data_IF_268749792120
#
_entry.id   IF_268749792120
#
_cell.length_a   1.000
_cell.length_b   1.000
_cell.length_c   1.000
_cell.angle_alpha   90.00
_cell.angle_beta   90.00
_cell.angle_gamma   90.00
#
_symmetry.space_group_name_H-M   'P 1'
#
loop_
_entity.id
_entity.type
_entity.pdbx_description
1 polymer ?
#
# COMPACT_ATOMS: atom_id res chain seq x y z
N UNK A 1 -7.64 -17.86 -19.67
CA UNK A 1 -8.00 -17.38 -18.46
C UNK A 1 -7.77 -15.79 -18.98
N UNK A 2 -7.24 -14.83 -18.99
CA UNK A 2 -7.53 -13.63 -19.03
C UNK A 2 -8.57 -13.24 -20.50
N UNK A 3 -8.41 -13.54 -21.51
CA UNK A 3 -9.72 -13.20 -22.72
C UNK A 3 -10.86 -14.23 -22.06
N UNK A 4 -11.15 -14.89 -21.49
CA UNK A 4 -12.13 -15.80 -20.78
C UNK A 4 -12.80 -14.80 -20.26
N UNK A 5 -12.53 -14.25 -18.88
CA UNK A 5 -12.56 -13.31 -18.18
C UNK A 5 -12.93 -12.13 -18.86
N UNK A 6 -12.34 -11.67 -19.54
CA UNK A 6 -13.05 -10.42 -20.17
C UNK A 6 -14.20 -10.60 -21.30
N UNK A 7 -14.46 -11.88 -21.42
CA UNK A 7 -15.35 -11.99 -22.60
C UNK A 7 -17.08 -11.96 -21.76
N UNK A 8 -16.48 -12.92 -20.54
CA UNK A 8 -17.33 -12.85 -19.83
C UNK A 8 -17.96 -11.69 -18.74
N UNK A 9 -16.30 -11.14 -18.60
CA UNK A 9 -17.03 -10.20 -17.15
C UNK A 9 -16.76 -8.59 -17.77
N UNK A 10 -16.06 -8.54 -19.34
CA UNK A 10 -15.58 -7.53 -19.65
C UNK A 10 -14.29 -7.10 -19.06
N UNK A 11 -13.89 -6.09 -19.32
CA UNK A 11 -12.15 -5.61 -19.00
C UNK A 11 -12.21 -4.99 -17.39
N UNK A 12 -11.36 -5.35 -16.68
CA UNK A 12 -11.17 -4.90 -15.71
C UNK A 12 -10.64 -3.92 -15.49
N UNK A 13 -11.59 -3.24 -14.19
CA UNK A 13 -12.31 -1.44 -13.96
C UNK A 13 -10.96 -1.21 -13.16
N UNK A 14 -10.25 -0.42 -14.26
CA UNK A 14 -8.55 -0.28 -13.69
C UNK A 14 -8.77 0.76 -12.84
N UNK A 15 -9.73 1.95 -13.35
CA UNK A 15 -9.51 3.56 -12.51
C UNK A 15 -10.54 3.30 -11.63
N UNK A 16 -11.26 1.92 -11.32
CA UNK A 16 -12.25 2.08 -10.02
C UNK A 16 -11.50 1.28 -9.03
N UNK A 17 -10.00 0.83 -9.58
CA UNK A 17 -9.02 -0.17 -8.70
C UNK A 17 -8.49 0.85 -7.89
N UNK A 18 -8.08 1.86 -8.08
CA UNK A 18 -6.75 2.68 -7.70
C UNK A 18 -7.07 4.23 -8.14
N UNK A 19 -6.67 5.02 -7.12
CA UNK A 19 -6.81 6.49 -7.05
C UNK A 19 -7.96 7.17 -7.17
N UNK A 20 -8.36 8.33 -7.41
CA UNK A 20 -9.55 9.13 -6.81
C UNK A 20 -11.03 8.72 -7.15
N UNK A 21 -11.04 7.79 -8.44
CA UNK A 21 -12.16 6.74 -8.80
C UNK A 21 -12.23 5.28 -7.95
N UNK A 22 -11.43 5.01 -7.33
CA UNK A 22 -11.70 3.90 -6.85
C UNK A 22 -13.13 3.57 -5.96
N UNK A 23 -13.34 2.52 -6.10
CA UNK A 23 -14.49 2.25 -5.77
C UNK A 23 -14.56 0.61 -5.60
N UNK A 24 -16.07 0.35 -5.14
CA UNK A 24 -16.44 -1.61 -4.93
C UNK A 24 -16.29 -1.96 -6.50
N UNK A 25 -16.29 -1.75 -7.50
CA UNK A 25 -16.60 -2.48 -8.56
C UNK A 25 -15.13 -3.20 -9.31
N UNK A 26 -14.22 -2.49 -9.30
CA UNK A 26 -12.93 -3.86 -8.98
C UNK A 26 -12.46 -4.82 -8.03
N UNK A 27 -13.25 -4.46 -6.75
CA UNK A 27 -13.32 -5.79 -5.68
C UNK A 27 -14.60 -6.62 -6.30
N UNK A 28 -15.85 -6.46 -6.91
CA UNK A 28 -16.60 -7.29 -7.79
C UNK A 28 -15.96 -7.80 -8.72
N UNK A 29 -15.39 -7.01 -9.65
CA UNK A 29 -14.87 -7.83 -10.52
C UNK A 29 -14.23 -8.78 -10.16
N UNK A 30 -13.48 -8.72 -9.32
CA UNK A 30 -12.08 -9.79 -8.81
C UNK A 30 -13.23 -11.34 -7.91
N UNK A 31 -14.30 -10.65 -7.32
CA UNK A 31 -14.92 -11.27 -7.06
C UNK A 31 -15.63 -12.77 -7.73
N UNK A 32 -15.98 -12.09 -8.97
CA UNK A 32 -16.85 -12.74 -9.82
C UNK A 32 -15.80 -13.19 -10.84
N UNK A 33 -14.82 -13.01 -10.61
CA UNK A 33 -13.52 -13.43 -11.72
C UNK A 33 -13.05 -14.83 -11.00
N UNK A 34 -12.78 -14.77 -9.67
CA UNK A 34 -12.61 -15.89 -8.76
C UNK A 34 -13.51 -17.23 -9.10
N UNK A 35 -15.25 -16.94 -8.74
CA UNK A 35 -15.89 -17.59 -8.60
C UNK A 35 -16.19 -18.42 -10.47
N UNK A 36 -16.04 -17.22 -11.20
CA UNK A 36 -15.77 -17.82 -12.78
C UNK A 36 -14.63 -18.87 -12.90
N UNK A 37 -13.18 -18.68 -12.45
CA UNK A 37 -12.08 -19.38 -12.47
C UNK A 37 -12.45 -20.62 -11.44
N UNK A 38 -13.37 -20.60 -10.50
CA UNK A 38 -13.66 -22.22 -10.24
C UNK A 38 -14.03 -22.82 -10.64
N UNK A 39 -15.27 -22.77 -11.08
CA UNK A 39 -16.16 -23.32 -12.29
C UNK A 39 -15.56 -23.91 -13.08
N UNK A 40 -14.54 -22.98 -13.61
CA UNK A 40 -13.57 -23.83 -14.87
C UNK A 40 -12.75 -25.07 -15.04
N UNK A 41 -12.03 -24.40 -13.35
CA UNK A 41 -10.75 -25.04 -12.79
C UNK A 41 -11.12 -26.27 -11.94
N UNK A 42 -11.89 -26.16 -11.13
CA UNK A 42 -11.97 -26.88 -9.56
C UNK A 42 -11.04 -26.85 -8.80
N UNK A 43 -10.41 -25.64 -8.67
CA UNK A 43 -9.21 -25.46 -7.92
C UNK A 43 -9.20 -26.37 -6.27
N UNK A 44 -8.13 -27.39 -5.75
CA UNK A 44 -8.00 -27.41 -4.24
C UNK A 44 -7.89 -26.08 -3.48
N UNK A 45 -7.47 -25.24 -4.08
CA UNK A 45 -7.27 -23.82 -3.09
C UNK A 45 -7.31 -22.25 -4.14
N UNK A 46 -8.62 -21.64 -3.43
CA UNK A 46 -8.41 -20.56 -4.66
C UNK A 46 -8.07 -18.98 -3.00
N UNK A 47 -6.75 -18.28 -3.42
CA UNK A 47 -6.62 -17.02 -3.00
C UNK A 47 -7.18 -15.80 -3.60
N UNK A 48 -8.34 -15.34 -2.90
CA UNK A 48 -8.64 -14.18 -3.21
C UNK A 48 -8.60 -12.80 -2.58
N UNK A 49 -8.16 -11.68 -2.89
CA UNK A 49 -7.78 -10.51 -2.83
C UNK A 49 -8.71 -9.66 -2.68
N UNK A 50 -9.30 -8.10 -1.99
CA UNK A 50 -10.36 -7.83 -1.68
C UNK A 50 -9.89 -6.58 -1.64
N UNK A 51 -9.11 -4.85 -2.38
CA UNK A 51 -8.67 -4.15 -1.79
C UNK A 51 -9.32 -3.39 -1.36
N UNK A 52 -10.67 -3.44 -1.12
CA UNK A 52 -11.92 -2.02 -1.29
C UNK A 52 -11.56 -1.22 -0.02
N UNK A 53 -10.71 -1.85 1.49
CA UNK A 53 -10.98 -1.09 2.28
C UNK A 53 -9.54 -0.48 2.53
N UNK A 54 -8.28 -0.77 1.70
CA UNK A 54 -7.22 -0.05 1.81
C UNK A 54 -7.11 1.00 1.52
N UNK A 55 -8.14 1.61 0.58
CA UNK A 55 -8.44 3.05 0.10
C UNK A 55 -8.94 4.07 1.55
N UNK A 56 -10.18 3.00 1.98
CA UNK A 56 -11.05 4.61 2.40
C UNK A 56 -10.30 4.96 3.89
N UNK A 57 -9.79 3.39 4.39
CA UNK A 57 -8.98 3.76 5.86
C UNK A 57 -7.83 4.35 5.59
N UNK A 58 -7.51 4.42 4.40
CA UNK A 58 -6.02 5.48 4.02
C UNK A 58 -6.68 6.58 4.43
N UNK A 59 -7.81 7.07 3.98
CA UNK A 59 -8.35 8.59 3.71
C UNK A 59 -9.16 8.97 4.54
N UNK A 60 -9.38 8.14 5.64
CA UNK A 60 -10.54 8.78 6.68
C UNK A 60 -10.14 8.16 7.75
N UNK A 61 -9.11 7.15 8.54
CA UNK A 61 -8.95 6.14 9.46
C UNK A 61 -9.66 5.68 9.68
N UNK A 62 -10.27 5.68 11.39
CA UNK A 62 -11.13 4.92 11.72
C UNK A 62 -12.48 5.48 11.90
N UNK A 63 -12.63 6.57 11.15
CA UNK A 63 -13.77 6.99 11.07
C UNK A 63 -15.16 6.75 10.85
N UNK A 64 -15.77 5.50 11.22
CA UNK A 64 -16.58 4.56 10.46
C UNK A 64 -17.87 5.33 9.74
N UNK A 65 -18.15 6.25 10.68
CA UNK A 65 -19.13 7.61 9.77
C UNK A 65 -19.24 7.94 8.03
N UNK A 66 -17.77 7.85 8.13
CA UNK A 66 -17.09 8.12 6.39
C UNK A 66 -16.35 6.68 6.03
N UNK A 67 -16.79 5.87 6.39
CA UNK A 67 -16.23 4.56 5.97
C UNK A 67 -17.40 3.33 5.74
N UNK A 68 -18.11 3.36 6.83
CA UNK A 68 -19.37 2.78 6.56
C UNK A 68 -20.45 2.27 5.37
N UNK A 69 -20.40 3.44 4.08
CA UNK A 69 -20.80 2.87 2.99
C UNK A 69 -19.61 1.42 2.42
N UNK A 70 -18.24 2.06 2.58
CA UNK A 70 -17.30 0.78 2.06
C UNK A 70 -17.35 -0.68 2.54
N UNK A 71 -17.62 -0.26 3.95
CA UNK A 71 -17.59 -1.40 4.90
C UNK A 71 -19.12 -2.51 4.28
N UNK A 72 -20.18 -1.67 4.30
CA UNK A 72 -21.11 -2.52 3.74
C UNK A 72 -21.15 -2.92 2.18
N UNK A 73 -20.56 -2.24 1.60
CA UNK A 73 -20.35 -2.67 0.18
C UNK A 73 -19.27 -3.85 -0.01
N UNK A 74 -18.14 -3.91 0.65
CA UNK A 74 -17.26 -4.88 0.67
C UNK A 74 -18.21 -6.33 1.85
N UNK A 75 -18.43 -6.12 2.31
CA UNK A 75 -19.98 -7.09 3.43
C UNK A 75 -20.77 -7.67 1.98
N UNK A 76 -21.39 -7.33 1.62
CA UNK A 76 -21.92 -7.76 0.64
C UNK A 76 -21.34 -8.52 -0.53
N UNK A 77 -20.32 -8.20 -0.81
CA UNK A 77 -19.06 -9.07 -1.50
C UNK A 77 -18.75 -10.41 -1.05
N UNK A 78 -18.36 -10.24 0.24
CA UNK A 78 -17.65 -11.15 1.22
C UNK A 78 -18.61 -12.57 1.70
N UNK A 79 -19.98 -11.75 1.12
CA UNK A 79 -21.24 -12.82 1.52
C UNK A 79 -21.49 -13.53 0.57
N UNK A 80 -21.53 -12.53 -0.63
CA UNK A 80 -21.59 -13.60 -1.81
C UNK A 80 -20.43 -14.49 -2.04
N UNK A 81 -19.62 -14.24 -2.39
CA UNK A 81 -18.16 -15.30 -1.82
C UNK A 81 -18.06 -16.52 -1.04
N UNK A 82 -19.23 -16.06 -0.01
CA UNK A 82 -18.53 -17.23 1.26
C UNK A 82 -19.91 -18.39 0.91
N UNK A 83 -21.30 -17.38 0.44
CA UNK A 83 -21.99 -18.33 -0.24
C UNK A 83 -21.81 -19.78 -1.24
N UNK A 84 -21.18 -18.94 -2.12
CA UNK A 84 -20.65 -19.94 -3.63
C UNK A 84 -19.92 -21.08 -3.12
N UNK A 85 -18.80 -20.71 -2.04
CA UNK A 85 -17.94 -21.77 -1.68
C UNK A 85 -18.74 -22.53 -0.90
N UNK A 86 -19.24 -22.01 0.12
CA UNK A 86 -19.98 -23.17 0.83
C UNK A 86 -20.76 -23.51 0.34
N UNK A 87 -21.48 -23.82 -1.13
CA UNK A 87 -22.13 -24.29 -1.39
C UNK A 87 -21.45 -25.15 -2.55
N UNK A 88 -20.13 -24.76 -2.17
CA UNK A 88 -19.35 -26.36 -3.07
C UNK A 88 -18.53 -27.15 -2.04
N UNK A 89 -19.05 -27.13 -1.06
CA UNK A 89 -18.39 -27.80 0.10
C UNK A 89 -16.96 -26.78 0.69
N UNK A 90 -16.82 -25.83 0.51
CA UNK A 90 -15.56 -25.58 0.41
C UNK A 90 -15.05 -24.33 1.91
N UNK A 91 -14.07 -25.10 2.62
CA UNK A 91 -13.76 -23.92 3.67
C UNK A 91 -13.06 -22.95 3.35
N UNK A 92 -13.87 -21.90 3.74
CA UNK A 92 -13.68 -20.46 3.36
C UNK A 92 -13.28 -19.58 5.31
N UNK A 93 -11.82 -19.35 4.95
CA UNK A 93 -10.87 -18.55 5.50
C UNK A 93 -10.95 -17.33 5.33
N UNK A 94 -11.66 -15.89 5.84
CA UNK A 94 -11.27 -14.72 5.69
C UNK A 94 -10.03 -14.24 6.76
N UNK A 95 -8.94 -13.57 5.32
CA UNK A 95 -7.95 -12.83 6.14
C UNK A 95 -7.92 -11.62 6.28
N UNK A 96 -7.29 -10.91 7.05
CA UNK A 96 -6.64 -9.47 6.66
C UNK A 96 -5.10 -9.28 6.42
N UNK A 97 -4.26 -8.59 5.55
CA UNK A 97 -3.02 -8.92 5.15
C UNK A 97 -2.66 -7.95 6.79
N UNK A 98 -2.98 -6.82 6.99
CA UNK A 98 -2.25 -5.82 8.12
C UNK A 98 -3.72 -5.43 8.67
N UNK A 99 -3.98 -4.39 9.60
CA UNK A 99 -4.24 -3.56 9.98
C UNK A 99 -4.16 -2.12 9.74
N UNK A 100 -5.18 -1.18 9.27
CA UNK A 100 -4.85 0.48 9.17
C UNK A 100 -5.11 0.90 10.49
N UNK A 101 -3.94 1.29 11.00
CA UNK A 101 -4.09 2.77 12.25
C UNK A 101 -4.47 3.99 11.92
N UNK A 102 -4.72 4.80 12.59
CA UNK A 102 -4.91 6.31 12.26
C UNK A 102 -3.23 7.22 12.09
N UNK A 103 -2.61 7.35 11.36
CA UNK A 103 -1.75 8.34 11.30
C UNK A 103 -1.76 9.03 10.14
N UNK A 104 -1.49 10.53 10.52
CA UNK A 104 -1.52 11.33 9.51
C UNK A 104 -0.28 12.61 9.63
N UNK A 105 1.02 12.42 10.51
CA UNK A 105 1.65 13.17 10.35
C UNK A 105 2.94 12.58 9.36
N UNK A 106 3.44 13.28 8.55
CA UNK A 106 3.75 13.08 7.12
C UNK A 106 5.42 12.86 7.22
N UNK A 107 6.14 12.16 7.83
CA UNK A 107 8.03 12.47 7.55
C UNK A 107 8.16 12.45 6.70
N UNK A 108 9.46 13.06 6.27
CA UNK A 108 9.86 13.49 4.78
C UNK A 108 11.66 13.04 4.86
N UNK A 109 11.60 11.44 4.80
CA UNK A 109 13.20 11.20 5.11
C UNK A 109 13.83 11.60 3.67
N UNK A 110 13.63 11.85 2.70
CA UNK A 110 14.36 12.14 1.62
C UNK A 110 14.56 13.39 1.53
N UNK A 111 13.86 14.08 1.98
CA UNK A 111 13.92 15.84 2.26
C UNK A 111 15.36 16.16 3.23
N UNK A 112 15.12 15.12 4.46
CA UNK A 112 15.89 15.83 5.38
C UNK A 112 17.50 15.05 4.78
N UNK A 113 17.46 13.79 4.26
CA UNK A 113 19.09 13.60 3.59
C UNK A 113 19.07 14.67 2.30
N UNK A 114 18.68 14.91 1.54
CA UNK A 114 18.67 16.20 0.47
C UNK A 114 19.29 17.65 1.14
N UNK A 115 18.64 17.97 2.59
CA UNK A 115 19.07 19.24 3.05
C UNK A 115 20.41 18.84 3.43
N UNK A 116 21.14 17.36 3.66
CA UNK A 116 22.06 17.30 4.13
C UNK A 116 23.36 17.15 3.11
N UNK A 117 23.17 16.69 1.90
CA UNK A 117 23.13 16.48 1.05
C UNK A 117 23.88 15.30 0.83
N UNK A 118 23.09 14.26 1.12
CA UNK A 118 23.27 13.07 1.02
C UNK A 118 22.48 12.57 -0.09
N UNK A 119 21.07 12.87 -0.44
CA UNK A 119 20.31 12.74 -1.86
C UNK A 119 20.90 13.33 -2.96
N UNK A 120 20.79 12.92 -4.32
CA UNK A 120 21.02 13.58 -5.16
C UNK A 120 19.90 13.38 -6.08
N UNK A 121 19.95 14.73 -6.72
CA UNK A 121 18.71 15.32 -7.90
C UNK A 121 19.37 15.15 -9.39
N UNK A 122 18.22 14.67 -10.26
CA UNK A 122 18.43 15.40 -11.82
C UNK A 122 17.67 16.27 -11.76
N UNK A 123 17.80 17.28 -12.71
CA UNK A 123 16.82 18.33 -13.69
C UNK A 123 16.72 18.03 -14.45
N UNK A 124 15.63 17.65 -15.24
CA UNK A 124 14.93 17.09 -16.73
C UNK A 124 13.76 18.76 -16.67
N UNK A 125 13.93 19.35 -17.71
CA UNK A 125 12.78 20.09 -18.13
C UNK A 125 12.35 21.00 -17.05
N UNK A 126 13.40 21.37 -16.08
CA UNK A 126 12.70 22.27 -14.81
C UNK A 126 12.12 21.73 -14.03
N UNK A 127 11.88 20.00 -13.91
CA UNK A 127 11.82 19.62 -12.97
C UNK A 127 12.56 18.22 -11.96
N UNK A 128 12.54 18.26 -10.74
CA UNK A 128 13.39 17.48 -10.10
C UNK A 128 13.14 15.69 -10.30
N UNK A 129 14.13 14.99 -10.32
CA UNK A 129 13.68 13.73 -10.29
C UNK A 129 15.04 13.08 -9.52
N UNK A 130 14.27 12.37 -8.47
CA UNK A 130 15.59 11.22 -7.82
C UNK A 130 16.60 10.77 -8.72
N UNK A 131 17.50 11.04 -8.18
CA UNK A 131 18.63 9.74 -8.62
C UNK A 131 19.37 9.14 -7.94
N UNK A 132 18.92 8.17 -7.33
CA UNK A 132 19.07 7.40 -6.47
C UNK A 132 20.72 6.89 -6.99
N UNK A 133 20.95 6.33 -7.76
CA UNK A 133 22.98 6.29 -8.05
C UNK A 133 23.72 7.08 -7.56
N UNK A 134 23.38 8.67 -8.52
CA UNK A 134 24.07 9.70 -7.76
C UNK A 134 24.42 9.81 -6.30
N UNK A 135 23.10 9.44 -5.47
CA UNK A 135 23.07 9.60 -4.30
C UNK A 135 24.12 9.05 -3.01
N UNK A 136 24.26 9.79 -2.32
CA UNK A 136 25.23 9.07 -1.19
C UNK A 136 24.35 7.96 -0.28
N UNK A 137 23.51 8.67 0.00
CA UNK A 137 22.05 7.98 0.35
C UNK A 137 20.95 8.06 0.25
N UNK A 138 19.75 7.37 0.39
CA UNK A 138 17.98 7.35 0.22
C UNK A 138 17.71 6.62 0.54
N UNK A 139 16.06 7.08 0.39
CA UNK A 139 15.41 6.30 1.26
C UNK A 139 14.51 5.46 0.13
N UNK A 140 13.78 4.49 0.29
CA UNK A 140 12.43 4.10 -0.20
C UNK A 140 11.40 3.43 1.05
N UNK A 141 10.48 4.27 1.05
CA UNK A 141 9.57 4.95 1.85
C UNK A 141 8.25 4.56 1.22
N UNK A 142 7.82 3.11 2.27
CA UNK A 142 6.24 2.70 2.20
C UNK A 142 5.44 2.85 3.23
N UNK A 143 4.52 3.30 3.39
CA UNK A 143 3.75 3.81 4.51
C UNK A 143 4.73 3.84 6.57
N UNK A 144 4.68 2.93 6.93
CA UNK A 144 5.28 2.97 8.56
C UNK A 144 6.31 2.65 8.25
N UNK A 145 6.99 2.37 7.13
CA UNK A 145 8.40 1.55 6.97
C UNK A 145 9.14 2.20 5.84
N UNK A 146 10.30 2.47 5.93
CA UNK A 146 11.54 3.20 5.22
C UNK A 146 12.74 2.20 5.58
N UNK A 147 13.60 1.73 3.98
CA UNK A 147 14.75 1.18 3.39
C UNK A 147 15.74 2.47 3.43
N UNK A 148 16.57 2.69 3.87
CA UNK A 148 17.40 3.54 4.01
C UNK A 148 18.79 2.43 3.38
N UNK A 149 19.42 3.05 1.95
CA UNK A 149 20.03 2.88 1.01
C UNK A 149 21.61 3.51 1.03
N UNK A 150 22.88 3.13 1.74
CA UNK A 150 23.67 3.70 1.63
C UNK A 150 25.22 3.22 0.40
N UNK A 151 25.06 4.00 -0.65
CA UNK A 151 25.95 4.37 -1.69
C UNK A 151 27.29 4.63 -1.00
N UNK A 152 27.32 5.29 -0.37
CA UNK A 152 28.75 5.89 -0.43
C UNK A 152 29.26 5.09 1.30
N UNK A 153 29.93 4.84 2.01
CA UNK A 153 29.63 3.89 3.19
C UNK A 153 30.37 4.96 4.22
N UNK A 154 31.41 5.98 4.01
CA UNK A 154 31.61 6.80 4.45
C UNK A 154 30.68 7.79 5.27
N UNK A 155 29.63 7.91 4.35
CA UNK A 155 28.27 8.91 5.47
C UNK A 155 27.56 7.85 6.30
N UNK A 156 27.53 6.39 6.40
CA UNK A 156 27.21 5.50 7.58
C UNK A 156 26.31 6.24 8.85
N UNK A 157 27.78 6.51 9.47
CA UNK A 157 27.49 7.52 10.92
C UNK A 157 26.80 8.24 10.66
N UNK A 158 26.96 9.69 10.07
CA UNK A 158 26.31 11.10 9.56
C UNK A 158 25.07 10.63 9.27
N UNK A 159 24.37 9.59 8.61
CA UNK A 159 23.17 8.98 8.47
C UNK A 159 22.22 8.34 9.36
N UNK A 160 22.62 7.92 10.06
CA UNK A 160 22.44 7.05 11.57
C UNK A 160 22.16 8.24 12.30
N UNK A 161 22.88 9.01 12.46
CA UNK A 161 22.76 10.40 13.47
C UNK A 161 21.26 11.14 13.35
N UNK A 162 21.54 11.61 11.90
CA UNK A 162 20.15 12.29 11.87
C UNK A 162 19.02 11.46 11.44
N UNK A 163 18.76 10.04 10.94
CA UNK A 163 17.87 9.57 11.39
C UNK A 163 17.38 8.74 12.83
N UNK A 164 18.02 9.25 13.59
CA UNK A 164 17.96 8.69 14.91
C UNK A 164 17.28 9.62 15.86
N UNK A 165 17.74 11.06 15.58
CA UNK A 165 17.19 12.15 15.84
C UNK A 165 15.72 13.04 15.08
N UNK A 166 14.89 11.96 13.93
CA UNK A 166 14.05 12.33 12.98
C UNK A 166 12.90 12.43 13.92
N UNK A 167 12.14 13.22 14.27
CA UNK A 167 10.88 12.80 14.81
C UNK A 167 10.34 11.77 13.86
N UNK A 168 9.41 11.24 14.28
CA UNK A 168 8.07 10.47 14.05
C UNK A 168 8.66 9.14 13.59
N UNK A 169 9.69 9.15 14.41
CA UNK A 169 10.59 7.48 14.05
C UNK A 169 10.90 6.76 14.95
N UNK A 170 9.96 5.64 15.46
CA UNK A 170 10.06 4.85 16.58
C UNK A 170 11.44 3.73 16.43
N UNK A 171 11.88 3.24 15.17
CA UNK A 171 12.71 2.98 15.20
C UNK A 171 14.18 2.97 14.09
N UNK A 172 14.95 2.32 14.81
CA UNK A 172 15.67 2.64 13.29
C UNK A 172 16.85 0.98 13.83
N UNK A 173 16.64 0.20 12.58
CA UNK A 173 16.92 -1.44 12.41
C UNK A 173 18.80 -1.14 12.03
N UNK A 174 19.84 -0.96 12.71
CA UNK A 174 20.71 -1.72 11.56
C UNK A 174 21.22 -3.21 11.42
N UNK A 175 21.77 -3.21 11.08
CA UNK A 175 22.69 -4.91 11.11
C UNK A 175 22.31 -5.83 12.48
N UNK A 176 22.41 -5.45 13.00
CA UNK A 176 22.05 -6.51 14.28
C UNK A 176 20.49 -6.58 14.38
N UNK A 177 19.94 -5.22 13.76
CA UNK A 177 18.66 -4.85 14.64
C UNK A 177 17.69 -5.78 13.20
N UNK A 178 18.03 -5.48 12.14
CA UNK A 178 17.39 -6.61 11.28
C UNK A 178 17.34 -8.04 11.21
N UNK A 179 18.77 -8.22 12.32
CA UNK A 179 18.81 -9.89 12.42
C UNK A 179 17.47 -10.18 13.43
N UNK A 180 17.83 -9.71 14.77
CA UNK A 180 16.87 -9.75 16.11
C UNK A 180 15.35 -9.56 15.17
N UNK A 181 15.12 -9.22 14.20
CA UNK A 181 13.49 -8.58 13.91
C UNK A 181 13.51 -9.35 12.66
N UNK A 182 14.42 -10.36 12.29
CA UNK A 182 14.35 -11.49 11.23
C UNK A 182 14.23 -10.91 9.51
N UNK A 183 14.69 -9.81 9.59
CA UNK A 183 14.38 -9.20 8.03
C UNK A 183 16.21 -8.49 7.50
N UNK A 184 16.87 -9.78 7.99
CA UNK A 184 18.39 -9.26 7.42
C UNK A 184 17.91 -10.29 6.37
N UNK A 185 17.90 -9.27 5.31
CA UNK A 185 17.70 -9.75 3.73
C UNK A 185 18.93 -8.84 2.65
N UNK A 186 19.27 -9.69 1.58
CA UNK A 186 19.73 -8.87 0.84
C UNK A 186 19.18 -7.47 0.06
N UNK A 187 18.16 -7.27 0.31
CA UNK A 187 16.81 -6.25 -0.68
C UNK A 187 17.07 -5.23 0.75
N UNK A 188 17.38 -5.99 1.84
CA UNK A 188 17.17 -4.63 3.59
C UNK A 188 17.85 -3.75 3.01
N UNK A 189 17.47 -2.24 3.59
CA UNK A 189 18.28 -1.17 3.56
C UNK A 189 19.85 -1.69 4.55
N UNK A 190 20.55 -0.91 4.23
CA UNK A 190 21.72 -0.31 5.30
C UNK A 190 20.93 -0.55 6.34
N UNK A 191 20.13 0.60 6.32
CA UNK A 191 18.74 0.63 7.80
C UNK A 191 17.50 0.51 7.29
N UNK A 192 16.89 -0.27 8.33
CA UNK A 192 15.03 0.03 8.10
C UNK A 192 14.29 0.87 9.34
N UNK A 193 13.66 2.13 9.13
CA UNK A 193 12.86 2.63 9.65
C UNK A 193 11.40 2.59 10.06
N UNK A 194 10.97 2.46 11.29
CA UNK A 194 9.83 2.09 11.39
C UNK A 194 9.30 3.44 11.79
N UNK A 195 7.67 3.68 11.59
CA UNK A 195 7.56 4.70 12.13
C UNK A 195 6.49 5.18 13.27
N UNK A 196 6.61 5.88 14.03
CA UNK A 196 5.53 6.19 15.15
C UNK A 196 4.36 5.49 14.64
N UNK A 197 3.56 5.12 15.70
CA UNK A 197 2.05 4.49 15.26
C UNK A 197 1.10 5.87 14.80
N UNK A 198 1.36 7.10 14.68
CA UNK A 198 0.74 8.59 14.20
C UNK A 198 1.17 8.94 13.27
N UNK A 199 2.44 8.26 12.59
CA UNK A 199 3.65 9.28 11.61
C UNK A 199 3.53 7.93 10.64
N UNK A 200 4.06 8.58 9.38
CA UNK A 200 4.17 7.93 7.89
C UNK A 200 5.12 8.50 7.36
N UNK A 201 6.19 7.31 6.27
CA UNK A 201 7.10 8.13 5.81
C UNK A 201 6.34 8.27 4.28
N UNK A 202 6.95 9.31 3.83
CA UNK A 202 6.64 10.08 2.14
C UNK A 202 7.74 9.28 1.55
N UNK A 203 7.68 9.32 0.12
CA UNK A 203 8.96 9.31 -0.64
C UNK A 203 9.32 10.83 -1.21
N UNK A 204 8.61 12.00 -0.67
CA UNK A 204 9.00 13.48 -1.55
C UNK A 204 10.59 13.45 -0.95
N UNK A 205 10.84 13.74 -1.88
CA UNK A 205 12.58 14.26 -2.65
C UNK A 205 12.82 15.69 -2.75
N UNK A 206 11.97 16.61 -3.22
CA UNK A 206 11.82 17.70 -3.71
C UNK A 206 11.50 18.73 -2.46
N UNK A 207 12.24 20.00 -2.30
CA UNK A 207 11.94 21.18 -1.48
C UNK A 207 10.82 21.74 -1.79
N UNK A 208 10.47 22.30 -3.01
CA UNK A 208 9.31 22.80 -3.32
C UNK A 208 8.56 22.37 -4.27
N UNK A 209 7.75 22.15 -4.25
CA UNK A 209 6.14 21.83 -4.76
C UNK A 209 6.18 22.32 -6.14
N UNK A 210 6.53 23.14 -6.54
CA UNK A 210 6.61 23.89 -7.82
C UNK A 210 7.36 23.37 -9.10
N UNK A 211 8.61 22.60 -8.26
CA UNK A 211 9.78 21.69 -9.62
C UNK A 211 9.43 20.14 -9.07
N UNK A 212 8.26 19.89 -8.36
CA UNK A 212 8.19 18.08 -7.92
C UNK A 212 8.17 17.69 -9.34
N UNK A 213 8.37 16.70 -9.57
CA UNK A 213 8.16 15.63 -10.46
C UNK A 213 6.80 15.69 -11.55
N UNK A 214 6.82 15.48 -12.66
CA UNK A 214 5.42 15.37 -13.49
C UNK A 214 4.89 14.09 -12.70
N UNK A 215 4.67 13.15 -12.64
CA UNK A 215 4.64 11.70 -12.21
C UNK A 215 4.15 11.86 -10.50
N UNK A 216 4.40 13.06 -9.70
CA UNK A 216 3.98 13.18 -8.39
C UNK A 216 2.61 13.32 -8.33
N UNK A 217 1.97 14.44 -9.46
CA UNK A 217 1.12 14.89 -10.03
C UNK A 217 -0.27 13.75 -10.57
N UNK A 218 0.49 12.74 -11.05
CA UNK A 218 -0.49 11.40 -11.42
C UNK A 218 -0.56 10.43 -10.89
N UNK A 219 -1.33 9.81 -10.83
CA UNK A 219 -1.75 8.71 -10.68
C UNK A 219 -0.88 7.64 -11.51
N UNK A 220 0.96 7.48 -10.82
CA UNK A 220 1.63 6.55 -11.47
C UNK A 220 2.71 5.67 -10.95
N UNK A 221 1.97 4.72 -10.40
CA UNK A 221 2.59 3.60 -9.39
C UNK A 221 4.21 3.29 -10.01
N UNK A 222 4.11 2.93 -11.22
CA UNK A 222 5.48 2.82 -11.76
C UNK A 222 6.75 3.62 -11.91
N UNK A 223 6.27 4.75 -11.71
CA UNK A 223 7.42 6.05 -11.53
C UNK A 223 7.86 6.61 -10.61
N UNK A 224 7.03 6.24 -9.57
CA UNK A 224 6.93 6.90 -8.08
C UNK A 224 8.18 6.05 -7.36
N UNK A 225 9.32 6.62 -6.49
CA UNK A 225 10.04 5.94 -6.38
C UNK A 225 9.80 5.27 -4.55
N UNK A 226 8.32 5.11 -4.55
CA UNK A 226 7.59 4.72 -3.29
C UNK A 226 5.96 4.98 -3.51
N UNK A 227 5.64 4.34 -2.75
CA UNK A 227 4.10 4.05 -2.31
C UNK A 227 3.50 5.96 -2.29
N UNK A 228 2.26 6.42 -2.86
CA UNK A 228 1.65 7.51 -2.31
C UNK A 228 0.35 7.04 -2.24
N UNK A 229 0.03 7.52 -1.27
CA UNK A 229 -1.45 7.05 -1.05
C UNK A 229 -2.35 8.66 -0.84
N UNK A 230 -1.53 9.58 -1.50
CA UNK A 230 -2.20 10.90 -2.15
C UNK A 230 -2.79 11.04 -3.55
N UNK A 231 -2.44 9.87 -3.88
CA UNK A 231 -2.94 9.73 -5.18
C UNK A 231 -4.24 9.46 -5.38
N UNK A 232 -5.24 8.74 -4.23
CA UNK A 232 -6.23 8.82 -3.93
C UNK A 232 -7.55 10.22 -3.67
N UNK A 233 -6.89 11.46 -3.94
CA UNK A 233 -7.40 12.62 -3.67
C UNK A 233 -7.01 13.70 -5.08
N UNK A 234 -8.36 14.19 -5.28
CA UNK A 234 -7.92 14.68 -6.82
C UNK A 234 -8.05 16.41 -6.14
N UNK A 235 -7.22 17.08 -6.88
CA UNK A 235 -6.80 18.47 -6.52
C UNK A 235 -7.95 19.27 -7.08
N UNK A 236 -8.55 19.00 -8.30
CA UNK A 236 -9.26 19.76 -8.86
C UNK A 236 -9.84 18.76 -10.15
N UNK A 237 -11.52 18.83 -9.88
CA UNK A 237 -12.83 17.63 -11.07
C UNK A 237 -12.88 18.43 -12.38
N UNK A 238 -12.57 19.69 -12.47
CA UNK A 238 -12.30 20.93 -13.55
C UNK A 238 -11.11 20.83 -14.25
N UNK A 239 -10.06 20.49 -13.71
CA UNK A 239 -8.73 20.32 -14.09
C UNK A 239 -8.79 18.58 -14.68
N UNK A 240 -9.48 17.75 -14.15
CA UNK A 240 -9.84 16.65 -14.50
C UNK A 240 -10.58 16.59 -15.94
N UNK A 241 -11.22 16.94 -15.97
CA UNK A 241 -12.55 17.34 -17.18
C UNK A 241 -11.76 18.02 -18.70
N UNK A 242 -10.67 18.73 -18.32
CA UNK A 242 -10.17 19.62 -19.46
C UNK A 242 -9.09 18.75 -19.80
N UNK A 243 -8.45 18.19 -18.82
CA UNK A 243 -7.55 17.06 -19.29
C UNK A 243 -8.30 16.12 -20.37
N UNK A 244 -8.97 15.23 -19.87
CA UNK A 244 -9.84 14.19 -20.41
C UNK A 244 -10.80 15.13 -22.02
N UNK A 245 -11.31 16.29 -22.15
CA UNK A 245 -11.47 17.05 -23.43
C UNK A 245 -10.08 16.60 -24.16
N UNK A 246 -8.97 16.78 -23.82
CA UNK A 246 -7.97 17.24 -25.06
C UNK A 246 -7.84 15.70 -24.67
N UNK A 247 -7.49 15.06 -24.20
CA UNK A 247 -7.36 13.33 -24.65
C UNK A 247 -8.42 13.04 -25.92
N UNK A 248 -9.82 13.38 -25.37
CA UNK A 248 -10.93 12.61 -26.61
C UNK A 248 -10.37 13.78 -27.95
N UNK A 249 -10.01 15.08 -27.97
CA UNK A 249 -9.83 15.69 -29.24
C UNK A 249 -7.96 15.03 -29.71
N UNK A 250 -7.85 14.16 -29.23
CA UNK A 250 -6.27 13.62 -29.69
C UNK A 250 -5.02 14.60 -29.16
N UNK A 251 -5.11 15.46 -28.45
CA UNK A 251 -4.03 15.73 -28.29
C UNK A 251 -3.14 15.14 -27.00
N UNK A 252 -2.26 15.09 -27.07
CA UNK A 252 -0.89 14.79 -25.69
C UNK A 252 -1.17 15.65 -24.29
N UNK A 253 -1.79 14.91 -23.67
CA UNK A 253 -1.76 15.44 -22.11
C UNK A 253 -1.39 14.98 -20.69
N UNK A 254 -1.22 14.82 -20.05
CA UNK A 254 -0.71 14.53 -18.39
C UNK A 254 -1.87 14.70 -17.16
N UNK A 255 -2.35 13.57 -16.51
CA UNK A 255 -2.96 13.94 -15.71
C UNK A 255 -2.97 14.16 -14.60
N UNK A 256 -2.20 15.01 -14.22
CA UNK A 256 -1.77 16.10 -13.33
C UNK A 256 -3.13 16.76 -12.00
N UNK A 257 -3.85 15.74 -11.65
CA UNK A 257 -5.06 15.86 -10.62
C UNK A 257 -4.39 15.54 -9.65
N UNK A 258 -3.23 14.98 -8.96
CA UNK A 258 -3.26 14.63 -7.89
C UNK A 258 -1.81 15.61 -6.82
N UNK A 259 -2.93 15.83 -5.23
CA UNK A 259 -2.25 16.67 -4.77
C UNK A 259 -1.11 16.46 -4.35
N UNK A 260 -0.15 17.17 -3.98
CA UNK A 260 1.35 16.85 -3.07
C UNK A 260 0.71 17.18 -1.61
N UNK A 261 -0.36 16.91 -1.04
CA UNK A 261 -0.27 17.51 0.51
C UNK A 261 -0.50 16.52 1.19
N UNK A 262 1.29 15.92 1.75
CA UNK A 262 0.86 14.34 2.86
C UNK A 262 -0.23 14.59 4.01
N UNK A 263 -0.61 15.76 4.37
CA UNK A 263 -1.17 15.97 5.73
C UNK A 263 -2.74 15.13 4.97
N UNK A 264 -2.93 14.86 4.45
CA UNK A 264 -4.57 14.54 3.78
C UNK A 264 -4.88 13.28 3.89
N UNK A 265 -3.51 12.40 4.21
CA UNK A 265 -4.06 10.48 5.03
C UNK A 265 -4.59 11.10 6.26
N UNK A 266 -4.91 9.54 6.94
CA UNK A 266 -5.49 10.01 7.58
C UNK A 266 -5.27 8.15 8.58
N UNK A 267 -4.81 7.54 7.63
CA UNK A 267 -4.71 6.04 8.16
C UNK A 267 -3.21 5.36 6.99
N UNK A 268 -2.50 4.46 7.85
CA UNK A 268 -1.53 3.60 7.58
C UNK A 268 -1.01 2.16 8.09
N UNK A 269 -0.03 1.80 7.84
CA UNK A 269 0.20 0.37 8.11
C UNK A 269 1.67 0.33 8.11
N UNK A 270 2.27 -1.50 8.20
CA UNK A 270 3.47 -1.30 8.52
C UNK A 270 4.13 -1.04 9.77
N UNK A 271 3.82 -0.69 10.87
CA UNK A 271 4.69 -0.29 11.54
C UNK A 271 4.00 -1.59 12.52
N UNK A 272 5.21 -2.25 13.49
CA UNK A 272 4.67 -3.28 14.74
C UNK A 272 4.21 -2.82 16.02
N UNK A 273 4.43 -1.36 15.48
CA UNK A 273 4.28 -0.56 17.17
C UNK A 273 2.42 -0.47 17.75
N UNK A 274 1.67 -1.20 16.99
CA UNK A 274 0.37 -0.92 17.15
C UNK A 274 -0.87 -1.48 18.19
N UNK A 275 -1.92 -0.47 18.42
CA UNK A 275 -2.71 -1.35 19.52
C UNK A 275 -2.76 -2.93 18.93
N UNK A 276 -3.56 -3.43 19.74
CA UNK A 276 -4.21 -4.41 19.71
C UNK A 276 -5.47 -4.68 18.97
N UNK A 277 -6.21 -3.39 19.26
CA UNK A 277 -7.21 -3.38 18.57
C UNK A 277 -7.13 -2.36 16.83
N UNK A 278 -5.89 -2.50 16.31
CA UNK A 278 -5.69 -2.85 14.67
C UNK A 278 -4.98 -3.90 14.21
N UNK A 279 -4.73 -4.60 15.12
CA UNK A 279 -4.06 -6.00 14.71
C UNK A 279 -5.26 -7.03 13.24
N UNK A 280 -4.20 -7.51 12.32
CA UNK A 280 -5.04 -8.04 11.28
C UNK A 280 -5.83 -9.00 11.88
N UNK A 281 -7.12 -9.61 11.76
CA UNK A 281 -7.95 -10.31 11.66
C UNK A 281 -8.12 -11.98 11.07
N UNK A 282 -8.16 -12.94 11.74
CA UNK A 282 -8.28 -14.45 10.44
C UNK A 282 -9.90 -14.53 10.90
N UNK A 283 -10.43 -15.31 10.49
CA UNK A 283 -11.65 -16.10 10.46
C UNK A 283 -11.63 -17.39 10.09
N UNK A 284 -12.02 -18.12 10.32
CA UNK A 284 -12.04 -19.62 10.10
C UNK A 284 -13.12 -20.44 11.28
N UNK A 285 -13.51 -21.59 11.19
CA UNK A 285 -14.02 -22.49 11.47
C UNK A 285 -12.74 -22.85 12.47
N UNK A 286 -11.54 -23.46 12.47
CA UNK A 286 -10.96 -24.10 12.67
C UNK A 286 -9.65 -22.99 14.43
N UNK A 287 -9.64 -21.65 14.25
CA UNK A 287 -9.37 -20.67 14.85
C UNK A 287 -10.67 -19.92 15.94
N UNK A 288 -10.11 -20.11 17.43
CA UNK A 288 -10.95 -19.53 18.38
C UNK A 288 -11.05 -18.04 18.23
N UNK A 289 -12.28 -17.61 18.24
CA UNK A 289 -12.38 -16.23 18.20
C UNK A 289 -11.79 -15.59 20.12
N UNK A 290 -10.88 -14.21 19.60
CA UNK A 290 -10.10 -13.77 20.29
C UNK A 290 -9.08 -14.10 20.67
N UNK A 291 -8.28 -15.22 20.20
CA UNK A 291 -7.01 -15.73 19.85
C UNK A 291 -6.11 -15.44 19.61
N UNK A 292 -4.93 -15.09 20.19
CA UNK A 292 -3.82 -14.40 19.28
C UNK A 292 -2.68 -15.14 18.75
N UNK A 293 -2.29 -14.86 17.75
CA UNK A 293 -1.33 -16.01 16.51
C UNK A 293 -0.41 -14.98 16.29
N UNK A 294 0.84 -15.95 15.99
CA UNK A 294 1.97 -15.32 14.86
C UNK A 294 1.11 -15.25 13.39
N UNK A 295 1.99 -14.17 12.92
CA UNK A 295 0.95 -14.17 11.37
C UNK A 295 1.99 -15.45 10.92
N UNK A 296 3.14 -15.92 10.76
CA UNK A 296 3.86 -17.00 10.45
C UNK A 296 2.93 -18.26 10.28
N UNK A 297 1.98 -18.13 11.77
CA UNK A 297 1.09 -19.61 11.74
C UNK A 297 0.08 -19.58 10.84
N UNK A 298 -0.64 -18.53 10.14
CA UNK A 298 -1.64 -19.05 9.73
C UNK A 298 -1.31 -19.16 8.03
N UNK A 299 0.29 -20.06 7.96
CA UNK A 299 0.01 -20.95 6.83
C UNK A 299 -0.19 -22.40 7.63
N UNK A 300 0.00 -22.27 8.81
CA UNK A 300 -0.62 -24.08 9.24
C UNK A 300 -1.99 -23.91 9.44
N UNK A 301 -2.66 -22.99 9.50
CA UNK A 301 -4.33 -22.94 9.60
C UNK A 301 -4.48 -23.33 8.21
N UNK A 302 -3.91 -22.52 7.02
CA UNK A 302 -4.27 -22.80 5.97
C UNK A 302 -4.01 -24.22 5.49
N UNK A 303 -2.91 -25.10 5.67
CA UNK A 303 -2.49 -26.15 5.35
C UNK A 303 -3.36 -27.19 6.18
N UNK A 304 -3.73 -27.02 7.30
CA UNK A 304 -4.39 -27.67 8.37
C UNK A 304 -5.98 -28.18 7.71
N UNK A 305 -6.43 -26.94 7.17
CA UNK A 305 -7.95 -26.61 6.16
C UNK A 305 -7.93 -27.14 5.13
N UNK A 306 -6.67 -27.81 4.50
CA UNK A 306 -6.59 -27.95 2.86
C UNK A 306 -6.34 -30.10 3.64
N UNK A 307 -6.15 -30.43 4.44
CA UNK A 307 -5.61 -31.25 4.65
C UNK A 307 -6.97 -32.23 6.13
N UNK A 308 -8.08 -31.23 6.42
CA UNK A 308 -8.66 -32.38 7.55
C UNK A 308 -9.50 -33.22 6.84
N UNK A 309 -9.51 -33.87 5.17
CA UNK A 309 -10.00 -34.83 5.14
C UNK A 309 -9.34 -36.26 4.50
N UNK A 310 -7.85 -36.18 5.10
CA UNK A 310 -6.89 -37.01 5.22
C UNK A 310 -6.45 -37.75 6.60
N UNK A 311 -7.05 -37.26 7.68
CA UNK A 311 -6.88 -37.57 9.03
C UNK A 311 -8.14 -38.34 9.57
#
# INVERSE_FOLDING_TARGET
LRDTLQERLGTFPLFQFWGPGANIKSTRWIADASMLTDELHDPTLTLIYLPHLDYCLQKFGSDVSRTSKELGEVDEVIKDLVTYYESKDANVIILSEYGIVPANKPVHINRLLRENNLLQIRIERGLELLDAGASKAFAVADHQIAHIYINDPQVKEKVRELISKLPGVALVLDEQGKKDYGIDHERAGDFVLVADTDAWFTYYFWLDDAVAPDYARCVDIHKKPGYDPVEMFMRSKGRAAYKLLRKKAGFRYVMDVVPLNATLIKGSHGSINVPEAFYPVIISGQVPTGSLMEATAVHDVIWNTLMQDEL
#
